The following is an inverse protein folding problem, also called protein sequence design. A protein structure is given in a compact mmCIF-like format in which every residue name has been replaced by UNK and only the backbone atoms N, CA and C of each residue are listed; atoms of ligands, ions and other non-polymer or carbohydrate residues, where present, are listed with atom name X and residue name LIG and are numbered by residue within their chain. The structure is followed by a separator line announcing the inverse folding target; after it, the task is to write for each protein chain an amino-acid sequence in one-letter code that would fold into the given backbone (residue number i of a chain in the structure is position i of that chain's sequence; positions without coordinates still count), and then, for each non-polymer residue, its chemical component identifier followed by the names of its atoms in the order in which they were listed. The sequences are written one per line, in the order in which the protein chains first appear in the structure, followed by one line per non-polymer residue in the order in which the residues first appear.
data_IF_998279121026
#
_entry.id   IF_998279121026
#
_cell.length_a   1.000
_cell.length_b   1.000
_cell.length_c   1.000
_cell.angle_alpha   90.00
_cell.angle_beta   90.00
_cell.angle_gamma   90.00
#
_symmetry.space_group_name_H-M   'P 1'
#
loop_
_entity.id
_entity.type
_entity.pdbx_description
1 polymer ?
#
# COMPACT_ATOMS: atom_id res chain seq x y z
N UNK A 1 10.97 -5.63 2.77
CA UNK A 1 9.43 -6.63 3.00
C UNK A 1 9.08 -6.05 1.63
N UNK A 2 8.26 -7.03 1.14
CA UNK A 2 7.38 -6.55 -0.48
C UNK A 2 6.15 -6.23 0.16
N UNK A 3 5.60 -5.54 -0.51
CA UNK A 3 4.03 -4.82 -0.40
C UNK A 3 2.89 -5.28 -1.60
N UNK A 4 2.62 -6.72 -1.45
CA UNK A 4 2.03 -7.51 -2.58
C UNK A 4 1.20 -8.51 -2.14
N UNK A 5 0.02 -8.35 -2.83
CA UNK A 5 -1.77 -8.87 -2.23
C UNK A 5 -2.67 -7.86 -2.50
N UNK A 6 -3.69 -8.54 -2.35
CA UNK A 6 -5.25 -7.99 -1.96
C UNK A 6 -4.61 -6.21 -1.37
N UNK A 7 -6.06 -5.64 -1.33
CA UNK A 7 -5.88 -4.43 -0.99
C UNK A 7 -5.87 -4.46 1.06
N UNK A 8 -6.41 -5.41 1.27
CA UNK A 8 -6.47 -5.68 2.90
C UNK A 8 -4.63 -6.68 3.76
N UNK A 9 -4.46 -7.50 2.31
CA UNK A 9 -3.32 -7.62 2.74
C UNK A 9 -1.96 -6.49 2.71
N UNK A 10 -2.13 -5.35 2.18
CA UNK A 10 -1.50 -4.63 1.73
C UNK A 10 -1.61 -3.48 3.01
N UNK A 11 -2.62 -3.06 3.63
CA UNK A 11 -3.38 -2.71 4.42
C UNK A 11 -2.83 -3.11 5.91
N UNK A 12 -2.66 -4.43 5.87
CA UNK A 12 -2.49 -4.76 7.15
C UNK A 12 -0.76 -5.40 7.40
N UNK A 13 0.10 -5.09 6.55
CA UNK A 13 1.36 -5.04 6.28
C UNK A 13 1.93 -3.71 6.68
N UNK A 14 1.38 -2.62 5.77
CA UNK A 14 1.55 -1.21 6.43
C UNK A 14 1.20 -0.96 7.85
N UNK A 15 0.03 -1.26 8.48
CA UNK A 15 -0.07 -1.03 10.09
C UNK A 15 0.67 -1.60 10.85
N UNK A 16 1.17 -2.89 10.26
CA UNK A 16 2.11 -3.88 11.17
C UNK A 16 3.63 -2.83 11.13
N UNK A 17 3.96 -2.16 9.69
CA UNK A 17 5.04 -1.60 10.16
C UNK A 17 5.07 -0.51 10.56
N UNK A 18 4.23 0.15 10.39
CA UNK A 18 3.46 1.34 11.36
C UNK A 18 3.63 1.17 13.16
N UNK A 19 3.60 0.20 13.55
CA UNK A 19 3.03 -0.59 15.04
C UNK A 19 4.93 -0.34 15.30
N UNK A 20 5.22 -0.88 14.47
CA UNK A 20 6.64 -1.41 14.78
C UNK A 20 7.77 0.12 14.53
N UNK A 21 7.23 0.98 13.52
CA UNK A 21 8.18 2.25 13.95
C UNK A 21 7.83 2.96 13.35
N UNK A 22 6.58 3.25 13.76
CA UNK A 22 5.86 5.13 14.57
C UNK A 22 5.85 5.53 13.03
N UNK A 23 6.14 4.62 12.12
CA UNK A 23 6.66 5.58 10.55
C UNK A 23 5.07 6.27 9.71
N UNK A 24 4.81 7.83 9.65
CA UNK A 24 3.75 8.23 9.01
C UNK A 24 3.79 8.65 7.17
N UNK A 25 4.75 8.07 6.58
CA UNK A 25 5.00 8.44 5.24
C UNK A 25 5.66 7.08 4.87
N UNK A 26 4.97 6.56 3.42
CA UNK A 26 5.08 5.32 3.30
C UNK A 26 5.73 5.88 1.17
N UNK A 27 6.81 5.18 0.93
CA UNK A 27 6.81 5.30 -0.70
C UNK A 27 6.80 4.42 -0.79
N UNK A 28 6.19 3.60 -2.00
CA UNK A 28 6.06 2.41 -2.60
C UNK A 28 7.30 2.40 -4.08
N UNK A 29 8.66 1.58 -4.68
CA UNK A 29 8.48 1.25 -5.36
C UNK A 29 7.38 0.40 -6.01
N UNK A 30 6.62 0.56 -7.26
CA UNK A 30 5.69 0.07 -8.17
C UNK A 30 5.76 -0.86 -9.59
N UNK A 31 6.72 -0.68 -10.25
CA UNK A 31 7.48 -0.70 -11.06
C UNK A 31 8.53 -1.40 -11.27
N UNK A 32 8.17 -2.97 -11.57
CA UNK A 32 9.14 -4.23 -11.73
C UNK A 32 9.21 -5.02 -12.94
N UNK A 33 10.23 -4.56 -13.62
CA UNK A 33 10.76 -5.48 -15.00
C UNK A 33 9.53 -4.75 -16.16
N UNK A 34 9.72 -3.31 -16.31
CA UNK A 34 8.64 -3.15 -17.52
C UNK A 34 7.04 -3.09 -17.44
N UNK A 35 6.42 -3.20 -16.14
CA UNK A 35 5.40 -3.33 -16.11
C UNK A 35 4.12 -2.38 -17.13
N UNK A 36 3.41 -3.26 -17.19
CA UNK A 36 2.24 -2.07 -18.66
C UNK A 36 1.50 -0.78 -17.16
N UNK A 37 1.35 0.04 -18.09
CA UNK A 37 1.50 1.56 -17.41
C UNK A 37 -0.25 1.32 -16.81
N UNK A 38 -0.92 0.31 -17.67
CA UNK A 38 -2.44 -0.11 -17.18
C UNK A 38 -2.47 -0.76 -15.66
N UNK A 39 -1.38 -1.52 -15.27
CA UNK A 39 -1.21 -2.35 -14.34
C UNK A 39 -0.57 -1.88 -13.51
N UNK A 40 0.32 -0.49 -13.51
CA UNK A 40 1.06 0.16 -12.37
C UNK A 40 -0.59 1.44 -11.97
N UNK A 41 -0.95 2.19 -13.15
CA UNK A 41 -2.01 2.87 -12.75
C UNK A 41 -3.46 1.86 -12.01
N UNK A 42 -3.47 0.92 -12.07
CA UNK A 42 -4.89 -0.07 -11.31
C UNK A 42 -4.56 -0.26 -9.61
N UNK A 43 -3.02 -0.13 -9.73
CA UNK A 43 -2.37 -0.45 -8.66
C UNK A 43 -2.51 0.93 -7.44
N UNK A 44 -2.46 1.77 -8.56
CA UNK A 44 -2.41 3.31 -7.85
C UNK A 44 -3.96 3.61 -7.57
N UNK A 45 -4.52 3.45 -7.84
CA UNK A 45 -6.30 3.85 -7.85
C UNK A 45 -6.59 2.44 -6.44
N UNK A 46 -6.35 1.29 -6.73
CA UNK A 46 -6.60 -0.16 -4.99
C UNK A 46 -5.74 0.87 -3.89
N UNK A 47 -4.32 1.17 -4.00
CA UNK A 47 -4.16 2.46 -2.89
C UNK A 47 -4.70 3.69 -2.66
N UNK A 48 -4.89 4.19 -3.29
CA UNK A 48 -5.31 5.13 -3.10
C UNK A 48 -7.49 5.27 -2.62
N UNK A 49 -8.21 4.42 -3.30
CA UNK A 49 -9.44 3.74 -2.84
C UNK A 49 -9.83 3.25 -1.88
N UNK A 50 -9.24 1.82 -1.97
CA UNK A 50 -9.13 0.51 -1.27
C UNK A 50 -8.12 0.55 0.24
N UNK A 51 -7.18 0.89 -0.21
CA UNK A 51 -5.73 0.71 1.30
C UNK A 51 -5.98 1.70 1.97
N UNK A 52 -5.63 2.69 1.44
CA UNK A 52 -5.67 4.33 2.08
C UNK A 52 -6.97 4.55 3.40
N UNK A 53 -8.06 4.60 3.05
CA UNK A 53 -8.96 3.96 3.90
C UNK A 53 -9.26 3.35 4.50
N UNK A 54 -8.79 2.23 4.66
CA UNK A 54 -8.21 0.82 5.46
C UNK A 54 -7.48 1.62 6.90
N UNK A 55 -6.37 2.18 6.24
CA UNK A 55 -5.07 2.70 7.47
C UNK A 55 -5.89 3.58 7.95
N UNK A 56 -6.22 4.80 7.33
CA UNK A 56 -6.66 5.77 8.10
C UNK A 56 -7.97 5.78 8.99
N UNK A 57 -8.65 4.46 9.02
CA UNK A 57 -9.65 4.25 9.80
C UNK A 57 -9.03 3.41 11.51
N UNK A 58 -7.76 3.27 11.37
CA UNK A 58 -7.15 2.00 12.29
C UNK A 58 -5.99 3.07 13.16
N UNK A 59 -5.81 4.24 12.84
CA UNK A 59 -4.67 5.31 12.75
C UNK A 59 -5.21 7.00 13.06
N UNK A 60 -6.55 6.90 12.60
CA UNK A 60 -6.95 8.12 12.49
C UNK A 60 -7.33 8.84 14.05
#
# INVERSE_FOLDING_TARGET
MVFAGGPDEVASRILHLHSLLGNDRRILQMDVGGMSQAEVLRSIELLGTEVLPRIRREVG
#
